data_IF_138341000483
#
_entry.id   IF_138341000483
#
_cell.length_a   1.000
_cell.length_b   1.000
_cell.length_c   1.000
_cell.angle_alpha   90.00
_cell.angle_beta   90.00
_cell.angle_gamma   90.00
#
_symmetry.space_group_name_H-M   'P 1'
#
loop_
_entity.id
_entity.type
_entity.pdbx_description
1 polymer ?
#
# COMPACT_ATOMS: atom_id res chain seq x y z
N UNK A 1 2.06 -38.30 34.79
CA UNK A 1 1.95 -37.01 35.95
C UNK A 1 2.67 -37.39 37.45
N UNK A 2 3.29 -38.65 37.64
CA UNK A 2 3.98 -38.63 39.05
C UNK A 2 5.08 -38.53 39.22
N UNK A 3 6.06 -38.44 37.91
CA UNK A 3 7.44 -38.07 37.66
C UNK A 3 8.00 -36.96 38.01
N UNK A 4 6.83 -35.67 37.64
CA UNK A 4 6.92 -34.31 38.13
C UNK A 4 6.87 -34.03 39.84
N UNK A 5 6.48 -34.61 40.18
CA UNK A 5 5.96 -34.20 41.81
C UNK A 5 7.53 -34.83 42.99
N UNK A 6 8.32 -35.66 42.30
CA UNK A 6 9.19 -36.24 43.42
C UNK A 6 10.30 -35.75 42.92
N UNK A 7 10.98 -35.24 41.96
CA UNK A 7 11.84 -35.17 41.37
C UNK A 7 12.16 -33.01 41.34
N UNK A 8 13.06 -32.32 41.95
CA UNK A 8 13.16 -30.97 42.20
C UNK A 8 13.59 -30.62 40.22
N UNK A 9 14.97 -31.29 40.06
CA UNK A 9 15.10 -31.50 39.01
C UNK A 9 14.36 -31.46 37.72
N UNK A 10 13.84 -32.10 37.87
CA UNK A 10 12.85 -33.03 36.76
C UNK A 10 11.44 -31.61 36.58
N UNK A 11 11.37 -30.42 37.71
CA UNK A 11 10.66 -29.62 37.79
C UNK A 11 11.41 -28.32 37.18
N UNK A 12 12.73 -28.37 37.56
CA UNK A 12 13.30 -27.03 37.28
C UNK A 12 13.98 -27.45 35.61
N UNK A 13 13.87 -28.37 35.32
CA UNK A 13 14.35 -29.15 33.61
C UNK A 13 12.86 -28.92 33.13
N UNK A 14 11.63 -29.09 33.42
CA UNK A 14 10.67 -28.36 33.14
C UNK A 14 10.36 -26.94 32.96
N UNK A 15 10.66 -26.30 33.80
CA UNK A 15 10.73 -24.67 33.60
C UNK A 15 11.53 -24.31 32.84
N UNK A 16 12.67 -24.71 32.93
CA UNK A 16 13.51 -24.17 31.43
C UNK A 16 13.25 -24.39 30.34
N UNK A 17 12.42 -25.64 30.17
CA UNK A 17 12.28 -26.27 28.75
C UNK A 17 10.42 -25.10 28.27
N UNK A 18 9.75 -24.37 28.94
CA UNK A 18 9.08 -23.46 29.33
C UNK A 18 9.05 -22.45 28.98
N UNK A 19 10.27 -21.55 29.85
CA UNK A 19 11.02 -20.60 29.23
C UNK A 19 11.73 -20.60 28.00
N UNK A 20 12.43 -21.52 27.53
CA UNK A 20 12.78 -21.45 26.34
C UNK A 20 11.82 -21.81 25.03
N UNK A 21 10.43 -22.56 25.05
CA UNK A 21 9.84 -22.57 24.03
C UNK A 21 8.74 -21.18 24.00
N UNK A 22 8.80 -20.54 25.13
CA UNK A 22 8.46 -18.99 25.17
C UNK A 22 9.32 -18.21 24.36
N UNK A 23 10.33 -18.39 24.60
CA UNK A 23 11.51 -17.56 24.20
C UNK A 23 11.22 -17.26 22.45
N UNK A 24 11.71 -18.85 21.91
CA UNK A 24 10.93 -19.47 20.42
C UNK A 24 10.01 -18.92 20.08
N UNK A 25 8.90 -19.05 20.90
CA UNK A 25 7.41 -18.64 19.91
C UNK A 25 7.75 -16.66 19.62
N UNK A 26 8.30 -16.36 20.70
CA UNK A 26 8.20 -14.99 21.14
C UNK A 26 9.23 -14.40 19.79
N UNK A 27 10.18 -15.26 19.20
CA UNK A 27 11.11 -14.87 18.07
C UNK A 27 10.39 -15.06 16.77
N UNK A 28 9.78 -16.20 16.82
CA UNK A 28 8.90 -15.86 15.38
C UNK A 28 7.91 -14.60 15.76
N UNK A 29 6.92 -14.91 16.55
CA UNK A 29 6.18 -13.60 16.12
C UNK A 29 6.63 -12.63 16.04
N UNK A 30 7.83 -12.04 16.53
CA UNK A 30 8.86 -10.42 16.21
C UNK A 30 9.62 -10.45 15.11
N UNK A 31 9.35 -11.77 14.36
CA UNK A 31 10.12 -12.16 12.98
C UNK A 31 9.03 -11.98 12.04
N UNK A 32 7.66 -12.52 12.25
CA UNK A 32 6.45 -12.56 11.20
C UNK A 32 5.93 -10.76 10.95
N UNK A 33 5.99 -10.41 12.30
CA UNK A 33 5.84 -8.98 12.15
C UNK A 33 6.63 -8.06 11.64
N UNK A 34 7.81 -8.12 12.11
CA UNK A 34 9.26 -7.25 10.90
C UNK A 34 9.09 -7.77 9.54
N UNK A 35 8.70 -9.02 9.01
CA UNK A 35 8.75 -9.40 7.81
C UNK A 35 7.93 -8.52 6.99
N UNK A 36 6.18 -8.36 7.64
CA UNK A 36 5.55 -7.18 7.34
C UNK A 36 5.62 -6.11 6.99
N UNK A 37 6.28 -5.45 8.04
CA UNK A 37 6.48 -3.95 8.17
C UNK A 37 7.93 -3.31 7.00
N UNK A 38 8.35 -4.01 6.34
CA UNK A 38 9.08 -3.88 5.22
C UNK A 38 8.13 -3.94 4.10
N UNK A 39 7.42 -4.51 3.75
CA UNK A 39 6.66 -4.53 2.76
C UNK A 39 5.47 -3.42 3.01
N UNK A 40 5.04 -3.17 4.09
CA UNK A 40 3.83 -1.68 4.20
C UNK A 40 4.35 -0.62 4.05
N UNK A 41 5.83 -0.42 4.29
CA UNK A 41 6.55 1.19 4.11
C UNK A 41 7.17 1.05 2.89
N UNK A 42 7.15 -0.04 1.96
CA UNK A 42 7.04 0.07 0.89
C UNK A 42 5.81 0.23 -0.20
N UNK A 43 4.77 -0.11 0.41
CA UNK A 43 3.11 0.51 -0.46
C UNK A 43 3.27 1.37 -0.34
N UNK A 44 2.68 2.17 1.34
CA UNK A 44 3.17 3.48 1.51
C UNK A 44 3.76 4.32 0.52
N UNK A 45 5.22 3.82 0.03
CA UNK A 45 6.04 4.54 -1.13
C UNK A 45 5.33 4.79 -2.15
N UNK A 46 5.18 3.53 -3.07
CA UNK A 46 4.91 3.22 -3.97
C UNK A 46 3.50 3.65 -3.68
N UNK A 47 2.36 4.20 -3.35
CA UNK A 47 1.03 4.47 -2.96
C UNK A 47 1.16 6.10 -3.30
N UNK A 48 2.07 6.69 -2.35
CA UNK A 48 2.37 7.90 -2.58
C UNK A 48 3.13 8.22 -3.88
N UNK A 49 3.70 7.59 -4.54
CA UNK A 49 4.41 8.05 -5.87
C UNK A 49 3.43 8.20 -6.87
N UNK A 50 2.25 7.52 -6.91
CA UNK A 50 0.78 7.82 -7.88
C UNK A 50 0.16 9.46 -7.59
N UNK A 51 0.26 9.58 -6.25
CA UNK A 51 0.24 11.36 -6.30
C UNK A 51 0.82 11.83 -7.08
N UNK A 52 2.26 11.79 -6.33
CA UNK A 52 2.90 12.63 -7.40
C UNK A 52 2.73 12.56 -8.78
N UNK A 53 3.00 10.92 -9.67
CA UNK A 53 2.91 10.88 -10.70
C UNK A 53 1.31 11.44 -11.60
N UNK A 54 0.32 11.57 -10.74
CA UNK A 54 -0.90 12.00 -11.31
C UNK A 54 -1.10 13.91 -11.26
N UNK A 55 0.08 14.49 -10.56
CA UNK A 55 0.49 15.65 -10.79
C UNK A 55 1.14 15.64 -12.02
N UNK A 56 2.21 15.10 -11.76
CA UNK A 56 3.28 14.66 -12.80
C UNK A 56 2.37 14.67 -14.57
N UNK A 57 1.24 14.11 -14.54
CA UNK A 57 0.32 13.90 -15.69
C UNK A 57 -0.47 15.38 -16.02
N UNK A 58 -0.93 16.14 -15.23
CA UNK A 58 -1.68 17.25 -15.01
C UNK A 58 -0.52 18.28 -15.72
N UNK A 59 0.71 18.15 -15.18
CA UNK A 59 1.77 19.30 -15.44
C UNK A 59 2.12 18.86 -17.23
N UNK A 60 2.47 17.61 -17.45
CA UNK A 60 2.56 17.12 -18.98
C UNK A 60 1.50 17.44 -20.24
N UNK A 61 0.13 17.62 -19.69
CA UNK A 61 -1.34 17.55 -20.29
C UNK A 61 -1.14 19.65 -20.77
N UNK A 62 -0.91 20.52 -19.47
CA UNK A 62 -0.63 21.59 -19.60
C UNK A 62 0.23 22.16 -20.20
N UNK A 63 1.41 21.67 -20.35
CA UNK A 63 2.33 21.87 -21.69
C UNK A 63 2.29 21.50 -23.24
N UNK A 64 1.54 20.11 -22.90
CA UNK A 64 1.23 19.64 -24.40
C UNK A 64 -0.18 20.83 -25.00
N UNK A 65 -1.17 21.33 -23.99
CA UNK A 65 -2.09 22.17 -24.30
C UNK A 65 -1.16 23.60 -24.71
N UNK A 66 -0.17 24.10 -24.24
CA UNK A 66 0.39 25.58 -24.86
C UNK A 66 1.33 24.81 -26.09
N UNK A 67 2.13 24.02 -25.87
CA UNK A 67 2.69 23.49 -27.13
C UNK A 67 2.68 22.32 -27.57
N UNK A 68 1.70 22.16 -28.59
CA UNK A 68 1.61 20.44 -29.06
C UNK A 68 2.88 20.43 -30.06
N UNK A 69 3.52 19.32 -29.64
CA UNK A 69 4.50 18.70 -29.95
C UNK A 69 4.33 17.00 -29.66
N UNK A 70 4.95 16.35 -31.13
CA UNK A 70 5.38 14.76 -30.11
C UNK A 70 6.30 14.47 -28.72
N UNK A 71 7.07 15.32 -28.80
CA UNK A 71 7.80 15.09 -27.62
C UNK A 71 6.84 15.35 -26.30
N UNK A 72 6.09 16.33 -26.36
CA UNK A 72 4.94 16.14 -25.11
C UNK A 72 4.17 15.73 -25.18
N UNK A 73 3.50 15.09 -26.30
CA UNK A 73 2.87 14.04 -26.40
C UNK A 73 3.11 12.56 -26.03
N UNK A 74 4.48 11.97 -26.37
CA UNK A 74 5.00 11.13 -26.12
C UNK A 74 5.61 11.02 -24.10
N UNK A 75 5.44 12.49 -23.40
CA UNK A 75 5.99 12.28 -21.99
C UNK A 75 4.46 11.95 -21.18
N UNK A 76 3.34 12.36 -22.10
CA UNK A 76 2.22 11.89 -21.23
C UNK A 76 1.93 10.54 -20.93
N UNK A 77 2.60 9.88 -22.37
CA UNK A 77 2.32 8.25 -22.21
C UNK A 77 3.41 7.74 -21.72
N UNK A 78 4.57 8.35 -21.52
CA UNK A 78 5.13 7.33 -20.92
C UNK A 78 5.11 8.21 -18.94
N UNK A 79 4.08 9.27 -18.62
CA UNK A 79 3.81 9.01 -17.42
C UNK A 79 2.50 8.20 -16.97
N UNK A 80 1.56 8.40 -17.79
CA UNK A 80 0.88 7.24 -17.94
C UNK A 80 0.85 5.71 -17.76
N UNK A 81 2.20 5.14 -18.57
CA UNK A 81 2.22 4.07 -18.09
C UNK A 81 2.92 4.18 -17.16
N UNK A 82 3.38 5.14 -16.46
CA UNK A 82 4.36 4.78 -15.24
C UNK A 82 3.19 4.54 -14.35
N UNK A 83 1.87 5.18 -14.46
CA UNK A 83 1.21 5.35 -13.46
C UNK A 83 0.62 4.01 -12.94
N UNK A 84 0.88 3.31 -14.14
CA UNK A 84 -0.29 1.81 -14.51
C UNK A 84 0.61 0.88 -13.56
N UNK A 85 2.37 0.98 -14.23
CA UNK A 85 3.07 0.22 -13.71
C UNK A 85 2.79 -0.28 -12.21
N UNK A 86 3.03 1.23 -11.33
CA UNK A 86 3.10 1.24 -10.12
C UNK A 86 1.69 0.95 -9.23
N UNK A 87 0.53 1.35 -10.26
CA UNK A 87 -0.82 0.70 -10.12
C UNK A 87 -1.09 -0.79 -9.47
N UNK A 88 -0.29 -1.34 -10.62
CA UNK A 88 -0.45 -2.95 -10.69
C UNK A 88 0.86 -3.33 -9.88
N UNK A 89 1.91 -2.85 -8.88
CA UNK A 89 3.06 -3.10 -8.33
C UNK A 89 3.11 -4.37 -7.90
N UNK A 90 3.71 -5.55 -7.82
CA UNK A 90 3.54 -6.55 -6.31
C UNK A 90 4.12 -5.71 -4.70
N UNK A 91 4.71 -4.57 -4.91
CA UNK A 91 4.73 -3.91 -3.53
C UNK A 91 3.45 -3.26 -2.98
N UNK A 92 2.50 -2.71 -3.84
CA UNK A 92 1.43 -1.94 -4.09
C UNK A 92 -0.05 -3.41 -2.89
N UNK A 93 0.06 -3.92 -4.40
CA UNK A 93 -0.58 -5.04 -4.56
C UNK A 93 -0.90 -6.46 -3.08
N UNK A 94 0.59 -6.60 -2.99
CA UNK A 94 0.79 -7.50 -1.80
C UNK A 94 0.19 -6.78 -0.22
N UNK A 95 0.35 -5.55 0.01
CA UNK A 95 0.09 -4.70 1.11
C UNK A 95 -1.84 -4.75 0.98
N UNK A 96 -2.87 -5.16 -0.44
CA UNK A 96 -4.09 -4.92 -0.34
C UNK A 96 -4.75 -6.10 0.08
N UNK A 97 -5.06 -6.44 1.57
CA UNK A 97 -6.11 -7.59 2.20
C UNK A 97 -7.00 -8.32 1.27
N UNK A 98 -7.19 -9.53 1.21
CA UNK A 98 -7.45 -10.28 0.61
C UNK A 98 -9.05 -9.98 0.95
N UNK A 99 -9.96 -9.89 2.01
CA UNK A 99 -11.43 -9.67 1.83
C UNK A 99 -12.04 -8.35 1.46
N UNK A 100 -12.93 -8.61 0.56
CA UNK A 100 -13.63 -7.79 -0.55
C UNK A 100 -14.40 -6.56 0.38
N UNK A 101 -14.97 -7.06 1.95
CA UNK A 101 -15.19 -6.34 2.93
C UNK A 101 -14.24 -5.14 3.71
N UNK A 102 -13.38 -5.34 3.15
CA UNK A 102 -11.60 -4.29 3.67
C UNK A 102 -11.94 -3.54 2.91
N UNK A 103 -11.60 -1.99 3.86
CA UNK A 103 -12.10 -0.69 2.82
C UNK A 103 -10.74 -0.16 2.62
N UNK A 104 -9.25 -0.50 3.12
CA UNK A 104 -8.14 -0.35 1.82
C UNK A 104 -8.34 -1.11 0.59
N UNK A 105 -8.93 -2.37 0.02
CA UNK A 105 -9.74 -3.44 -0.89
C UNK A 105 -10.53 -1.99 -1.73
N UNK A 106 -11.46 -1.98 -0.72
CA UNK A 106 -12.41 -1.19 -1.76
C UNK A 106 -11.94 0.14 -2.44
N UNK A 107 -11.00 0.93 -1.54
CA UNK A 107 -10.68 1.99 -1.86
C UNK A 107 -9.38 1.52 -3.22
N UNK A 108 -8.56 1.03 -2.94
CA UNK A 108 -7.75 0.56 -4.34
C UNK A 108 -8.30 -0.03 -5.24
N UNK A 109 -9.84 -0.69 -5.62
CA UNK A 109 -11.04 -0.65 -6.62
C UNK A 109 -11.43 0.46 -6.99
N UNK A 110 -11.70 1.56 -6.29
CA UNK A 110 -12.00 2.86 -6.87
C UNK A 110 -10.74 3.73 -7.50
N UNK A 111 -9.55 3.49 -7.32
CA UNK A 111 -8.85 4.24 -7.82
C UNK A 111 -8.33 3.77 -9.25
N UNK A 112 -8.49 2.49 -9.45
CA UNK A 112 -8.37 1.37 -10.24
C UNK A 112 -9.37 1.41 -11.06
N UNK A 113 -10.86 1.56 -10.74
CA UNK A 113 -12.06 1.42 -11.62
C UNK A 113 -11.81 2.94 -12.29
N UNK A 114 -11.36 3.96 -11.34
CA UNK A 114 -11.85 5.75 -11.91
C UNK A 114 -10.00 5.48 -13.00
N UNK A 115 -9.39 4.85 -12.31
CA UNK A 115 -8.32 5.24 -13.58
C UNK A 115 -8.55 4.53 -15.03
N UNK A 116 -8.62 3.24 -15.45
CA UNK A 116 -9.26 2.42 -16.30
C UNK A 116 -10.41 2.58 -17.01
N UNK A 117 -11.30 3.43 -16.31
CA UNK A 117 -12.65 3.53 -17.33
C UNK A 117 -12.91 4.81 -17.32
N UNK A 118 -12.41 5.59 -16.85
CA UNK A 118 -12.50 7.15 -17.35
C UNK A 118 -10.91 7.98 -17.29
N UNK A 119 -10.14 7.86 -16.50
CA UNK A 119 -8.97 9.04 -16.48
C UNK A 119 -8.18 8.30 -17.79
N UNK A 120 -7.54 7.27 -17.76
CA UNK A 120 -6.57 6.81 -18.95
C UNK A 120 -7.24 6.46 -20.12
N UNK A 121 -8.35 6.61 -20.52
CA UNK A 121 -8.75 7.08 -21.51
C UNK A 121 -8.95 8.74 -21.85
N UNK A 122 -9.29 9.39 -20.94
CA UNK A 122 -9.51 10.64 -21.53
C UNK A 122 -8.37 11.20 -21.63
N UNK A 123 -7.26 10.84 -20.59
CA UNK A 123 -5.85 11.67 -21.05
C UNK A 123 -5.52 11.34 -22.36
N UNK A 124 -5.16 10.06 -22.43
CA UNK A 124 -5.32 9.49 -24.29
C UNK A 124 -6.10 9.99 -25.39
N UNK A 125 -7.18 10.21 -25.12
CA UNK A 125 -8.08 11.07 -26.01
C UNK A 125 -7.43 12.91 -25.85
N UNK A 126 -6.86 12.67 -25.08
CA UNK A 126 -6.99 14.96 -24.91
C UNK A 126 -5.45 14.90 -25.87
N UNK A 127 -4.59 13.87 -25.58
CA UNK A 127 -3.87 14.16 -26.48
C UNK A 127 -3.46 14.18 -27.88
N UNK A 128 -4.43 12.77 -28.66
CA UNK A 128 -4.73 12.56 -29.89
C UNK A 128 -5.97 13.34 -30.64
N UNK A 129 -6.37 14.38 -29.94
CA UNK A 129 -7.63 15.21 -30.48
C UNK A 129 -7.24 16.61 -30.28
N UNK A 130 -6.15 16.94 -29.74
CA UNK A 130 -5.49 18.54 -29.53
C UNK A 130 -7.22 19.28 -28.82
N UNK A 131 -8.00 18.87 -28.78
CA UNK A 131 -9.16 19.91 -28.65
C UNK A 131 -9.60 19.34 -27.31
N UNK A 132 -9.30 18.55 -26.47
CA UNK A 132 -9.69 18.38 -25.05
C UNK A 132 -9.62 19.92 -24.42
N UNK A 133 -11.30 19.73 -23.76
CA UNK A 133 -11.18 20.64 -22.38
C UNK A 133 -10.23 20.17 -21.26
N UNK A 134 -9.12 20.38 -21.09
CA UNK A 134 -7.83 19.91 -20.40
C UNK A 134 -8.48 20.14 -18.88
N UNK A 135 -9.18 21.73 -18.32
CA UNK A 135 -9.36 22.02 -17.23
C UNK A 135 -10.61 21.01 -17.00
N UNK A 136 -11.35 20.21 -17.30
CA UNK A 136 -11.93 19.24 -16.86
C UNK A 136 -11.41 17.72 -16.48
N UNK A 137 -10.50 17.16 -16.84
CA UNK A 137 -9.23 16.59 -16.83
C UNK A 137 -9.02 16.67 -15.95
N UNK A 138 -8.28 17.75 -15.98
CA UNK A 138 -7.23 18.49 -14.56
C UNK A 138 -8.40 18.25 -13.04
N UNK A 139 -9.30 18.35 -13.26
CA UNK A 139 -10.27 18.62 -11.79
C UNK A 139 -10.42 17.16 -11.47
N UNK A 140 -10.43 16.27 -12.43
CA UNK A 140 -11.36 14.32 -12.41
C UNK A 140 -9.32 13.95 -12.21
N UNK A 141 -8.20 14.23 -12.48
CA UNK A 141 -7.48 14.16 -11.85
C UNK A 141 -7.29 14.46 -10.63
N UNK A 142 -7.54 15.59 -10.46
CA UNK A 142 -7.41 15.84 -8.48
C UNK A 142 -8.64 15.26 -8.34
N UNK A 143 -9.34 14.69 -8.28
CA UNK A 143 -9.90 13.94 -7.70
C UNK A 143 -9.46 12.16 -7.75
N UNK A 144 -8.77 12.03 -8.33
CA UNK A 144 -7.81 10.73 -8.26
C UNK A 144 -7.08 10.93 -7.05
N UNK A 145 -6.49 12.07 -7.13
CA UNK A 145 -5.43 11.86 -6.05
C UNK A 145 -6.25 12.06 -4.81
N UNK A 146 -7.31 12.78 -4.68
CA UNK A 146 -8.10 12.44 -3.32
C UNK A 146 -8.35 10.81 -2.60
N UNK A 147 -8.93 10.32 -3.99
CA UNK A 147 -8.55 8.50 -3.77
C UNK A 147 -7.25 8.04 -3.44
N UNK A 148 -6.21 8.80 -3.66
CA UNK A 148 -4.97 8.04 -3.31
C UNK A 148 -4.71 8.25 -2.49
N UNK A 149 -5.05 9.51 -1.39
CA UNK A 149 -4.77 10.32 -0.58
C UNK A 149 -5.56 9.37 0.67
N UNK A 150 -6.70 9.34 0.48
CA UNK A 150 -7.30 8.33 1.23
C UNK A 150 -7.04 6.57 1.09
N UNK A 151 -6.37 6.55 -0.20
CA UNK A 151 -6.09 4.46 0.15
C UNK A 151 -4.48 4.80 0.95
N UNK A 152 -3.90 5.80 0.60
CA UNK A 152 -2.52 5.95 1.24
C UNK A 152 -2.75 5.96 3.15
N UNK A 153 -3.62 6.86 3.36
CA UNK A 153 -4.72 6.82 4.59
C UNK A 153 -4.50 5.62 5.59
N UNK A 154 -5.15 4.80 4.62
CA UNK A 154 -5.81 3.65 4.95
C UNK A 154 -4.43 2.12 4.80
N UNK A 155 -3.55 2.28 4.33
CA UNK A 155 -2.41 1.83 4.41
C UNK A 155 -1.96 2.16 5.35
N UNK A 156 -1.71 3.53 6.14
CA UNK A 156 -0.92 3.87 7.63
C UNK A 156 -1.76 3.31 8.24
N UNK A 157 -2.74 3.67 8.37
CA UNK A 157 -4.00 3.12 9.53
C UNK A 157 -3.71 1.58 9.58
N UNK A 158 -3.55 0.55 8.78
CA UNK A 158 -3.58 -1.67 8.67
C UNK A 158 -2.27 -1.15 9.18
N UNK A 159 -1.42 -0.03 8.72
CA UNK A 159 0.11 -0.56 9.54
C UNK A 159 0.66 -0.71 10.67
N UNK A 160 -0.27 1.16 11.46
CA UNK A 160 -0.14 1.23 13.03
C UNK A 160 -1.14 0.07 14.01
N UNK A 161 -2.02 -0.45 13.10
CA UNK A 161 -3.20 -1.73 14.05
C UNK A 161 -2.26 -2.33 14.04
N UNK A 162 -1.64 -2.90 13.15
CA UNK A 162 -0.64 -4.63 13.44
C UNK A 162 0.38 -4.23 14.43
N UNK A 163 0.73 -2.80 13.97
CA UNK A 163 2.03 -2.27 15.51
C UNK A 163 1.37 -2.36 16.85
N UNK A 164 0.18 -1.77 16.70
CA UNK A 164 -0.78 -1.25 17.86
C UNK A 164 -0.92 -3.48 18.88
N UNK A 165 -1.30 -4.08 18.05
CA UNK A 165 -2.03 -5.27 18.15
C UNK A 165 -0.53 -6.17 18.54
N UNK A 166 0.54 -6.14 17.83
CA UNK A 166 1.98 -6.53 18.48
C UNK A 166 2.82 -6.26 19.77
N UNK A 167 2.12 -4.84 19.94
CA UNK A 167 2.71 -4.66 21.21
C UNK A 167 1.87 -4.61 22.14
N UNK A 168 0.26 -5.33 22.38
CA UNK A 168 -0.59 -5.65 23.26
C UNK A 168 -0.14 -7.19 23.40
N UNK A 169 0.16 -7.59 22.35
CA UNK A 169 0.48 -9.44 22.83
C UNK A 169 1.15 -9.32 23.32
N UNK A 170 2.93 -8.39 22.99
CA UNK A 170 3.67 -8.35 24.17
C UNK A 170 3.18 -8.50 25.38
N UNK A 171 2.34 -7.44 25.68
CA UNK A 171 2.44 -6.67 26.79
C UNK A 171 1.28 -8.04 27.93
N UNK A 172 0.64 -8.81 27.23
CA UNK A 172 -0.40 -9.68 27.69
C UNK A 172 0.44 -10.98 28.07
N UNK A 173 2.07 -11.55 27.10
CA UNK A 173 2.44 -12.48 27.34
C UNK A 173 3.72 -12.07 28.43
N UNK A 174 4.22 -11.25 29.55
CA UNK A 174 4.74 -10.88 30.10
C UNK A 174 4.30 -9.99 31.46
N UNK A 175 2.87 -9.91 31.31
CA UNK A 175 2.10 -10.20 33.11
C UNK A 175 1.69 -11.27 33.13
#
# INVERSE_FOLDING_TARGET
MKLLQRSLVARIVASLLAISAMALISIVVTMAVAGGSRGDAAAINVAGSLRMNTYQIVAALQRFERISSLDNQAEVHVLKRRFEERLASDELTGAIPVSEAHELRRQYRLVLSRWHNELAPAVSEAVASQYVRIDTLNRALDGLVGDIDAMVNQLEQNTEARFACSAHCRSCFWA
#
